data_IF_865982700650
#
_entry.id   IF_865982700650
#
_cell.length_a   1.000
_cell.length_b   1.000
_cell.length_c   1.000
_cell.angle_alpha   90.00
_cell.angle_beta   90.00
_cell.angle_gamma   90.00
#
_symmetry.space_group_name_H-M   'P 1'
#
loop_
_entity.id
_entity.type
_entity.pdbx_description
1 polymer ?
#
# COMPACT_ATOMS: atom_id res chain seq x y z
N UNK A 1 28.99 -2.17 -9.41
CA UNK A 1 28.40 -3.43 -9.86
C UNK A 1 28.54 -4.73 -9.11
N UNK A 2 29.40 -5.29 -8.46
CA UNK A 2 29.58 -5.83 -7.74
C UNK A 2 28.90 -5.77 -6.07
N UNK A 3 28.78 -4.91 -6.06
CA UNK A 3 28.28 -3.99 -4.49
C UNK A 3 26.31 -4.56 -5.03
N UNK A 4 26.12 -4.42 -5.56
CA UNK A 4 24.92 -4.64 -5.92
C UNK A 4 24.49 -6.49 -5.69
N UNK A 5 25.43 -7.09 -5.58
CA UNK A 5 25.14 -8.36 -5.83
C UNK A 5 25.60 -8.63 -4.18
N UNK A 6 25.97 -8.31 -3.08
CA UNK A 6 26.16 -8.39 -2.19
C UNK A 6 24.74 -7.96 -1.47
N UNK A 7 24.18 -6.82 -1.51
CA UNK A 7 23.52 -5.76 -1.09
C UNK A 7 22.11 -7.04 -0.95
N UNK A 8 21.93 -7.21 -2.68
CA UNK A 8 20.84 -8.82 -2.89
C UNK A 8 21.10 -9.67 -1.55
N UNK A 9 21.99 -10.64 -1.79
CA UNK A 9 22.49 -11.46 -1.21
C UNK A 9 22.43 -11.21 0.31
N UNK A 10 22.64 -10.02 0.70
CA UNK A 10 22.21 -9.90 2.14
C UNK A 10 20.66 -9.21 2.30
N UNK A 11 19.86 -8.71 1.89
CA UNK A 11 18.58 -8.16 1.92
C UNK A 11 18.29 -9.55 1.76
N UNK A 12 18.34 -10.22 1.31
CA UNK A 12 17.78 -11.92 1.38
C UNK A 12 17.75 -12.53 2.06
N UNK A 13 19.11 -12.51 3.00
CA UNK A 13 19.12 -13.21 3.72
C UNK A 13 18.67 -12.87 5.11
N UNK A 14 18.91 -10.99 5.35
CA UNK A 14 18.06 -10.44 6.31
C UNK A 14 16.34 -10.44 6.77
N UNK A 15 16.34 -10.55 5.16
CA UNK A 15 14.44 -10.83 4.94
C UNK A 15 14.03 -12.02 5.37
N UNK A 16 14.93 -12.97 4.79
CA UNK A 16 14.31 -14.46 5.39
C UNK A 16 14.58 -14.62 6.59
N UNK A 17 15.72 -14.13 7.72
CA UNK A 17 15.65 -14.14 8.98
C UNK A 17 14.65 -13.85 9.62
N UNK A 18 14.13 -12.02 9.20
CA UNK A 18 12.84 -11.67 10.16
C UNK A 18 11.91 -12.56 9.69
N UNK A 19 11.83 -12.84 8.31
CA UNK A 19 10.54 -14.01 8.27
C UNK A 19 10.38 -15.56 9.08
N UNK A 20 11.71 -16.01 9.07
CA UNK A 20 11.76 -16.90 9.90
C UNK A 20 11.81 -17.06 11.57
N UNK A 21 12.24 -15.49 12.32
CA UNK A 21 11.93 -15.61 13.84
C UNK A 21 10.73 -15.59 13.88
N UNK A 22 10.11 -14.83 13.45
CA UNK A 22 8.45 -14.84 13.79
C UNK A 22 8.01 -16.51 13.25
N UNK A 23 8.59 -17.53 12.36
CA UNK A 23 7.85 -18.30 12.27
C UNK A 23 8.47 -19.49 13.59
N UNK A 24 9.63 -19.10 13.70
CA UNK A 24 10.21 -19.93 14.70
C UNK A 24 9.80 -19.18 16.51
N UNK A 25 9.80 -18.27 16.35
CA UNK A 25 9.07 -17.45 17.61
C UNK A 25 7.41 -18.26 17.94
N UNK A 26 6.56 -18.41 16.91
CA UNK A 26 5.33 -18.58 16.90
C UNK A 26 5.46 -20.20 17.58
N UNK A 27 6.17 -21.12 16.72
CA UNK A 27 6.46 -22.34 17.38
C UNK A 27 6.65 -22.67 18.84
N UNK A 28 7.10 -21.75 19.43
CA UNK A 28 7.65 -21.90 20.84
C UNK A 28 6.82 -20.98 21.63
N UNK A 29 6.29 -19.75 21.17
CA UNK A 29 5.13 -19.17 22.07
C UNK A 29 4.07 -19.23 21.45
N UNK A 30 3.13 -19.56 21.89
CA UNK A 30 1.66 -19.56 21.43
C UNK A 30 1.21 -17.74 21.70
N UNK A 31 1.26 -17.22 20.64
CA UNK A 31 0.81 -15.73 20.81
C UNK A 31 -0.17 -15.41 21.46
N UNK A 32 -0.48 -14.49 22.28
CA UNK A 32 -2.12 -14.12 22.90
C UNK A 32 -2.89 -13.75 22.27
N UNK A 33 -4.18 -14.30 21.62
CA UNK A 33 -4.95 -13.87 20.79
C UNK A 33 -5.20 -12.67 20.55
N UNK A 34 -4.96 -11.76 21.15
CA UNK A 34 -4.49 -10.54 20.57
C UNK A 34 -3.37 -10.12 19.52
N UNK A 35 -2.66 -10.62 19.74
CA UNK A 35 -0.84 -10.51 18.32
C UNK A 35 -1.84 -11.06 17.34
N UNK A 36 -2.31 -12.37 17.32
CA UNK A 36 -2.96 -13.32 16.41
C UNK A 36 -3.78 -12.32 15.41
N UNK A 37 -4.59 -11.81 16.35
CA UNK A 37 -5.86 -11.01 15.70
C UNK A 37 -4.94 -9.23 15.25
N UNK A 38 -4.02 -8.97 16.17
CA UNK A 38 -3.45 -7.33 15.42
C UNK A 38 -2.60 -7.88 14.29
N UNK A 39 -2.06 -9.02 13.86
CA UNK A 39 -1.06 -9.34 12.70
C UNK A 39 -1.82 -10.04 11.38
N UNK A 40 -3.71 -9.82 11.43
CA UNK A 40 -4.53 -10.40 10.47
C UNK A 40 -4.70 -8.66 9.97
N UNK A 41 -4.62 -7.81 10.65
CA UNK A 41 -5.33 -6.37 10.50
C UNK A 41 -3.80 -6.05 9.57
N UNK A 42 -2.53 -6.09 10.03
CA UNK A 42 -1.51 -5.68 9.39
C UNK A 42 -1.17 -5.10 7.95
N UNK A 43 -1.41 -6.01 6.59
CA UNK A 43 -2.20 -6.31 5.50
C UNK A 43 -2.69 -5.26 5.07
N UNK A 44 -3.53 -4.89 5.42
CA UNK A 44 -4.79 -3.59 5.33
C UNK A 44 -4.15 -2.32 6.36
N UNK A 45 -3.82 -2.14 6.98
CA UNK A 45 -3.22 -1.40 7.81
C UNK A 45 -2.22 -0.91 7.12
N UNK A 46 -1.19 -1.48 6.49
CA UNK A 46 0.09 -1.28 5.54
C UNK A 46 -0.12 -0.96 4.66
N UNK A 47 -1.36 -1.32 3.78
CA UNK A 47 -1.70 -0.77 2.22
C UNK A 47 -2.60 0.23 2.54
N UNK A 48 -3.56 0.96 3.66
CA UNK A 48 -3.80 2.16 3.83
C UNK A 48 -3.36 3.22 4.14
N UNK A 49 -1.64 3.10 5.34
CA UNK A 49 -0.73 4.15 5.23
C UNK A 49 -0.10 4.29 4.48
N UNK A 50 0.44 3.55 3.26
CA UNK A 50 0.81 3.50 1.89
C UNK A 50 -0.05 4.72 1.06
N UNK A 51 -0.82 4.03 0.63
CA UNK A 51 -2.17 4.35 -0.03
C UNK A 51 -2.47 5.74 0.23
N UNK A 52 -2.96 6.56 1.44
CA UNK A 52 -3.28 7.84 1.61
C UNK A 52 -2.92 8.93 1.43
N UNK A 53 -0.86 9.06 2.20
CA UNK A 53 0.13 9.77 2.18
C UNK A 53 -0.09 10.10 0.73
N UNK A 54 -0.07 9.19 -0.10
CA UNK A 54 -0.11 8.96 -1.31
C UNK A 54 -1.08 10.04 -2.46
N UNK A 55 -1.72 9.43 -2.09
CA UNK A 55 -3.64 10.56 -2.46
C UNK A 55 -3.60 11.90 -2.16
N UNK A 56 -2.68 11.95 -0.71
CA UNK A 56 -3.19 13.44 0.05
C UNK A 56 -1.65 14.38 -0.13
N UNK A 57 -1.12 13.92 -0.28
CA UNK A 57 0.53 14.38 -0.24
C UNK A 57 0.69 14.80 -1.58
N UNK A 58 1.04 16.22 -2.57
CA UNK A 58 0.94 16.48 -3.83
C UNK A 58 1.83 17.82 -4.03
N UNK A 59 3.75 17.29 -4.45
CA UNK A 59 4.40 18.84 -4.75
C UNK A 59 5.00 19.15 -3.32
N UNK A 60 5.04 18.33 -1.65
CA UNK A 60 5.59 18.42 -0.84
C UNK A 60 4.45 19.23 0.18
N UNK A 61 3.27 19.41 -0.41
CA UNK A 61 2.26 20.93 0.55
C UNK A 61 0.98 19.57 0.84
N UNK A 62 0.48 19.72 1.18
CA UNK A 62 -0.89 19.07 2.06
C UNK A 62 -2.01 19.87 1.47
N UNK A 63 -2.30 19.71 -0.04
CA UNK A 63 -3.52 20.44 -0.68
C UNK A 63 -4.66 19.23 -0.58
N UNK A 64 -5.33 19.76 0.62
CA UNK A 64 -6.97 19.27 0.17
C UNK A 64 -7.62 19.68 -0.66
N UNK A 65 -7.20 20.87 -1.56
CA UNK A 65 -7.56 21.37 -2.50
C UNK A 65 -9.06 20.71 -3.60
N UNK A 66 -10.07 20.86 -3.63
CA UNK A 66 -10.69 20.00 -4.73
C UNK A 66 -9.99 20.31 -6.53
N UNK A 67 -8.99 21.20 -6.21
CA UNK A 67 -7.78 20.75 -7.59
C UNK A 67 -7.08 19.60 -7.96
N UNK A 68 -6.98 19.19 -6.67
CA UNK A 68 -5.98 17.99 -6.37
C UNK A 68 -6.51 16.74 -7.43
N UNK A 69 -6.58 16.26 -8.80
CA UNK A 69 -7.01 15.31 -9.45
C UNK A 69 -6.77 13.84 -8.54
N UNK A 70 -5.19 13.87 -7.98
CA UNK A 70 -5.27 12.53 -7.32
C UNK A 70 -5.86 12.56 -6.02
N UNK A 71 -6.47 13.22 -5.20
CA UNK A 71 -7.43 12.97 -4.09
C UNK A 71 -9.03 12.63 -4.94
N UNK A 72 -9.03 13.23 -5.81
CA UNK A 72 -10.27 12.67 -6.31
C UNK A 72 -10.44 11.75 -7.58
N UNK A 73 -9.40 11.35 -7.97
CA UNK A 73 -9.09 10.06 -8.31
C UNK A 73 -9.08 9.09 -7.48
N UNK A 74 -8.48 9.29 -6.36
CA UNK A 74 -8.81 7.94 -5.28
C UNK A 74 -10.17 7.97 -4.86
N UNK A 75 -10.78 9.22 -4.52
CA UNK A 75 -12.50 9.07 -4.37
C UNK A 75 -13.27 8.60 -5.42
N UNK A 76 -12.89 8.71 -6.44
CA UNK A 76 -13.44 7.76 -7.09
C UNK A 76 -13.09 6.37 -7.39
N UNK A 77 -12.23 5.61 -7.31
CA UNK A 77 -11.46 4.89 -7.53
C UNK A 77 -11.97 3.47 -6.26
N UNK A 78 -12.45 4.29 -4.54
CA UNK A 78 -13.07 3.81 -3.93
C UNK A 78 -14.22 3.71 -4.12
N UNK A 79 -15.00 4.69 -4.47
CA UNK A 79 -16.61 4.67 -4.72
C UNK A 79 -16.62 3.17 -5.58
N UNK A 80 -15.57 3.15 -6.75
CA UNK A 80 -16.00 2.08 -8.09
C UNK A 80 -15.34 0.89 -7.17
N UNK A 81 -14.84 0.60 -6.35
CA UNK A 81 -14.28 -0.48 -5.46
C UNK A 81 -14.86 -1.22 -4.48
N UNK A 82 -15.68 -0.03 -4.10
CA UNK A 82 -17.27 -0.18 -3.22
C UNK A 82 -18.46 -1.01 -3.79
N UNK A 83 -18.54 -0.54 -5.46
CA UNK A 83 -19.65 -0.93 -5.79
C UNK A 83 -19.53 -1.95 -7.04
N UNK A 84 -17.98 -2.17 -7.80
CA UNK A 84 -17.51 -3.52 -8.56
C UNK A 84 -17.01 -4.61 -7.75
N UNK A 85 -16.76 -4.44 -6.51
CA UNK A 85 -16.13 -5.75 -5.74
C UNK A 85 -14.77 -6.64 -6.55
N UNK A 86 -14.12 -5.58 -7.78
CA UNK A 86 -13.32 -6.69 -8.76
C UNK A 86 -11.57 -5.55 -8.88
N UNK A 87 -10.74 -6.21 -8.40
CA UNK A 87 -9.65 -5.28 -8.57
C UNK A 87 -9.17 -4.95 -9.58
N UNK A 88 -9.52 -5.41 -10.92
CA UNK A 88 -9.44 -5.31 -12.27
C UNK A 88 -9.95 -4.13 -12.20
N UNK A 89 -11.56 -4.05 -12.27
CA UNK A 89 -12.20 -2.96 -12.87
C UNK A 89 -11.92 -1.44 -11.98
N UNK A 90 -11.38 -1.97 -10.60
CA UNK A 90 -11.20 -0.88 -9.80
C UNK A 90 -9.56 0.13 -10.28
N UNK A 91 -9.16 -1.18 -11.18
CA UNK A 91 -7.94 -0.44 -11.28
C UNK A 91 -7.83 0.02 -12.50
N UNK A 92 -8.45 -0.43 -13.34
CA UNK A 92 -8.87 -0.02 -14.96
C UNK A 92 -9.40 1.33 -14.76
N UNK A 93 -10.75 1.59 -14.39
CA UNK A 93 -11.55 3.05 -13.54
C UNK A 93 -10.60 3.81 -13.07
N UNK A 94 -9.92 3.10 -12.46
CA UNK A 94 -8.98 4.39 -11.09
C UNK A 94 -8.15 5.26 -11.83
N UNK A 95 -7.27 4.27 -12.98
CA UNK A 95 -6.21 4.75 -13.62
C UNK A 95 -6.62 5.61 -14.64
N UNK A 96 -8.15 5.26 -15.59
CA UNK A 96 -8.23 6.35 -16.55
C UNK A 96 -8.86 7.48 -15.68
N UNK A 97 -10.02 7.17 -14.53
CA UNK A 97 -9.99 8.56 -13.81
C UNK A 97 -8.75 9.39 -13.54
N UNK A 98 -7.69 8.94 -12.58
CA UNK A 98 -6.83 9.54 -13.09
C UNK A 98 -5.89 10.07 -13.94
N UNK A 99 -6.04 9.98 -15.27
CA UNK A 99 -5.65 10.02 -16.38
C UNK A 99 -6.34 11.08 -17.03
N UNK A 100 -7.82 11.32 -17.14
CA UNK A 100 -8.75 12.19 -17.23
C UNK A 100 -8.78 13.73 -16.44
N UNK A 101 -8.13 12.93 -14.59
CA UNK A 101 -8.57 14.33 -14.02
C UNK A 101 -7.25 15.02 -14.18
N UNK A 102 -5.74 14.07 -14.50
CA UNK A 102 -4.74 15.12 -15.05
C UNK A 102 -4.93 15.57 -16.08
N UNK A 103 -5.20 15.02 -17.13
CA UNK A 103 -5.04 15.71 -19.00
C UNK A 103 -6.43 16.94 -18.68
N UNK A 104 -7.02 16.96 -17.37
CA UNK A 104 -8.17 18.48 -17.31
C UNK A 104 -7.50 19.40 -16.84
N UNK A 105 -6.60 18.84 -15.75
CA UNK A 105 -5.81 19.63 -14.63
C UNK A 105 -4.54 20.06 -15.16
N UNK A 106 -3.95 19.61 -15.98
CA UNK A 106 -2.61 19.90 -16.68
C UNK A 106 -2.38 21.34 -17.89
#
# INVERSE_FOLDING_TARGET
MSDIWIIMIAVGILTYLTRLSFILLLDKWQPPQIVTSALRYVPVAVLTAIIIPELVVVDNALDFSLANARMLAGIVAILVAWRTKSALWTIAVGFAAFLLLNAILA
#
